data_IF_504020262044
#
_entry.id   IF_504020262044
#
_cell.length_a   1.000
_cell.length_b   1.000
_cell.length_c   1.000
_cell.angle_alpha   90.00
_cell.angle_beta   90.00
_cell.angle_gamma   90.00
#
_symmetry.space_group_name_H-M   'P 1'
#
loop_
_entity.id
_entity.type
_entity.pdbx_description
1 polymer ?
#
# COMPACT_ATOMS: atom_id res chain seq x y z
N UNK A 1 -19.34 5.32 -6.84
CA UNK A 1 -19.24 3.75 -7.53
C UNK A 1 -17.68 3.29 -7.86
N UNK A 2 -17.24 2.24 -7.31
CA UNK A 2 -15.94 1.25 -7.74
C UNK A 2 -16.27 0.65 -8.81
N UNK A 3 -15.25 0.71 -9.93
CA UNK A 3 -15.57 -0.05 -11.10
C UNK A 3 -15.44 -1.66 -10.38
N UNK A 4 -16.17 -2.58 -10.63
CA UNK A 4 -15.81 -3.93 -10.82
C UNK A 4 -14.27 -4.17 -10.59
N UNK A 5 -13.78 -4.59 -9.57
CA UNK A 5 -12.63 -5.25 -9.84
C UNK A 5 -12.63 -6.35 -10.46
N UNK A 6 -12.22 -6.74 -11.71
CA UNK A 6 -12.07 -8.21 -11.99
C UNK A 6 -10.16 -8.56 -12.65
N UNK A 7 -9.74 -9.21 -11.48
CA UNK A 7 -8.59 -9.78 -10.88
C UNK A 7 -8.06 -10.16 -12.42
N UNK A 8 -8.44 -10.67 -13.02
CA UNK A 8 -8.08 -11.76 -13.98
C UNK A 8 -7.45 -10.75 -15.00
N UNK A 9 -8.69 -10.31 -15.17
CA UNK A 9 -8.30 -9.03 -16.64
C UNK A 9 -7.03 -8.39 -16.15
N UNK A 10 -6.84 -7.95 -14.99
CA UNK A 10 -5.96 -7.32 -14.31
C UNK A 10 -4.67 -7.89 -14.79
N UNK A 11 -4.32 -8.99 -14.09
CA UNK A 11 -3.66 -9.94 -14.89
C UNK A 11 -3.14 -10.16 -15.65
N UNK A 12 -4.39 -10.07 -17.12
CA UNK A 12 -4.09 -10.38 -18.26
C UNK A 12 -3.37 -9.18 -18.96
N UNK A 13 -4.07 -8.20 -18.87
CA UNK A 13 -3.52 -6.77 -19.28
C UNK A 13 -2.10 -6.60 -18.61
N UNK A 14 -1.51 -6.78 -17.29
CA UNK A 14 -0.29 -6.69 -16.66
C UNK A 14 1.10 -7.68 -17.95
N UNK A 15 0.62 -9.10 -18.47
CA UNK A 15 0.88 -10.02 -18.62
C UNK A 15 1.40 -9.22 -20.27
N UNK A 16 0.15 -8.89 -20.64
CA UNK A 16 0.50 -8.31 -22.35
C UNK A 16 1.07 -6.98 -22.65
N UNK A 17 1.01 -6.10 -21.47
CA UNK A 17 1.99 -5.16 -21.02
C UNK A 17 3.69 -5.53 -21.42
N UNK A 18 3.99 -6.03 -20.43
CA UNK A 18 4.99 -6.94 -20.03
C UNK A 18 6.11 -7.69 -21.37
N UNK A 19 5.06 -9.17 -21.57
CA UNK A 19 5.09 -10.00 -22.95
C UNK A 19 6.43 -9.47 -23.68
N UNK A 20 6.00 -8.13 -24.37
CA UNK A 20 6.67 -7.82 -25.61
C UNK A 20 7.88 -7.61 -25.50
N UNK A 21 8.71 -7.20 -23.67
CA UNK A 21 10.00 -7.29 -23.57
C UNK A 21 10.85 -8.33 -23.17
N UNK A 22 10.32 -9.88 -23.10
CA UNK A 22 10.82 -10.76 -22.89
C UNK A 22 11.96 -10.84 -23.87
N UNK A 23 13.38 -10.99 -22.96
CA UNK A 23 14.56 -11.22 -24.17
C UNK A 23 14.80 -12.53 -24.52
N UNK A 24 13.44 -14.01 -23.76
CA UNK A 24 13.95 -15.05 -23.95
C UNK A 24 11.97 -15.26 -24.42
N UNK A 25 11.65 -15.18 -25.75
CA UNK A 25 9.96 -15.30 -25.41
C UNK A 25 9.75 -16.75 -26.18
N UNK A 26 10.89 -18.08 -26.66
CA UNK A 26 10.79 -19.08 -26.88
C UNK A 26 10.89 -20.31 -25.77
N UNK A 27 11.69 -19.68 -24.34
CA UNK A 27 11.52 -20.80 -23.41
C UNK A 27 10.55 -20.38 -22.57
N UNK A 28 10.33 -22.12 -22.36
CA UNK A 28 8.94 -22.58 -21.81
C UNK A 28 8.60 -21.79 -20.48
N UNK A 29 7.49 -21.35 -20.27
CA UNK A 29 6.90 -20.60 -19.06
C UNK A 29 7.17 -21.41 -17.42
N UNK A 30 7.75 -20.80 -16.45
CA UNK A 30 8.25 -21.30 -14.95
C UNK A 30 7.38 -21.04 -14.26
N UNK A 31 6.07 -20.49 -14.46
CA UNK A 31 5.08 -20.38 -13.27
C UNK A 31 3.82 -20.63 -13.99
N UNK A 32 2.71 -20.84 -12.89
CA UNK A 32 1.10 -20.61 -13.40
C UNK A 32 0.53 -20.19 -12.12
N UNK A 33 -0.23 -19.12 -12.37
CA UNK A 33 -1.36 -18.41 -11.82
C UNK A 33 -2.69 -18.56 -11.76
N UNK A 34 -3.46 -19.25 -11.16
CA UNK A 34 -4.69 -19.36 -10.96
C UNK A 34 -5.28 -18.19 -10.29
N UNK A 35 -6.51 -17.86 -10.65
CA UNK A 35 -6.98 -16.51 -10.07
C UNK A 35 -8.70 -17.02 -10.49
N UNK A 36 -9.30 -17.18 -8.74
CA UNK A 36 -10.40 -17.58 -8.79
C UNK A 36 -11.38 -16.22 -7.75
N UNK A 37 -12.29 -15.83 -8.86
CA UNK A 37 -13.34 -15.25 -8.21
C UNK A 37 -14.79 -15.52 -8.12
N UNK A 38 -15.59 -14.73 -7.88
CA UNK A 38 -17.39 -14.97 -7.71
C UNK A 38 -17.78 -15.30 -8.55
N UNK A 39 -17.39 -14.38 -10.42
CA UNK A 39 -17.16 -14.39 -11.46
C UNK A 39 -16.84 -15.26 -12.48
N UNK A 40 -15.43 -16.38 -11.98
CA UNK A 40 -15.02 -17.21 -12.59
C UNK A 40 -14.30 -17.74 -12.32
N UNK A 41 -13.10 -18.62 -13.06
CA UNK A 41 -12.09 -18.79 -12.65
C UNK A 41 -11.17 -18.61 -14.24
N UNK A 42 -9.64 -18.00 -13.59
CA UNK A 42 -8.87 -17.75 -15.18
C UNK A 42 -7.68 -18.62 -14.82
N UNK A 43 -6.77 -18.90 -15.61
CA UNK A 43 -5.37 -19.74 -15.55
C UNK A 43 -4.41 -19.11 -16.62
N UNK A 44 -3.16 -18.75 -15.81
CA UNK A 44 -2.17 -17.61 -17.00
C UNK A 44 -0.97 -18.74 -16.35
N UNK A 45 -0.32 -19.07 -17.68
CA UNK A 45 1.04 -19.58 -17.78
C UNK A 45 2.33 -18.45 -18.04
N UNK A 46 3.24 -18.31 -17.01
CA UNK A 46 4.32 -16.92 -17.26
C UNK A 46 5.33 -17.30 -17.45
N UNK A 47 6.20 -16.80 -18.15
CA UNK A 47 7.50 -16.63 -18.66
C UNK A 47 8.38 -16.31 -17.13
N UNK A 48 9.30 -16.30 -17.24
CA UNK A 48 10.44 -16.08 -15.54
C UNK A 48 10.87 -14.54 -16.36
N UNK A 49 10.42 -13.58 -17.19
CA UNK A 49 10.25 -12.52 -16.96
C UNK A 49 9.29 -11.97 -16.45
N UNK A 50 7.86 -11.96 -16.99
CA UNK A 50 6.81 -11.77 -16.39
C UNK A 50 6.70 -11.93 -15.38
N UNK A 51 7.03 -13.20 -14.49
CA UNK A 51 6.84 -13.49 -12.90
C UNK A 51 7.57 -12.65 -12.11
N UNK A 52 9.02 -12.04 -12.46
CA UNK A 52 10.26 -11.57 -12.13
C UNK A 52 9.25 -10.38 -12.02
N UNK A 53 8.70 -9.22 -13.35
CA UNK A 53 8.37 -8.24 -13.24
C UNK A 53 6.90 -8.11 -12.14
N UNK A 54 6.29 -9.10 -12.04
CA UNK A 54 5.09 -9.15 -11.47
C UNK A 54 5.62 -8.92 -9.71
N UNK A 55 6.42 -9.96 -9.15
CA UNK A 55 7.02 -9.60 -7.89
C UNK A 55 7.64 -8.21 -7.39
N UNK A 56 8.46 -7.93 -8.45
CA UNK A 56 8.94 -6.75 -7.96
C UNK A 56 7.50 -5.43 -8.41
N UNK A 57 6.77 -5.41 -8.64
CA UNK A 57 5.49 -4.72 -8.76
C UNK A 57 4.38 -4.79 -7.21
N UNK A 58 4.83 -6.13 -6.97
CA UNK A 58 4.05 -6.41 -5.77
C UNK A 58 4.96 -6.16 -4.38
N UNK A 59 6.10 -6.40 -4.41
CA UNK A 59 7.07 -5.99 -4.06
C UNK A 59 7.61 -4.29 -3.74
N UNK A 60 7.57 -3.62 -4.66
CA UNK A 60 7.00 -2.21 -4.55
C UNK A 60 5.87 -1.62 -4.42
N UNK A 61 4.86 -2.28 -4.49
CA UNK A 61 3.55 -1.56 -3.37
C UNK A 61 3.92 -1.30 -2.62
N UNK A 62 3.30 0.13 -2.58
CA UNK A 62 2.65 0.95 -1.26
C UNK A 62 1.11 1.28 -1.22
N UNK A 63 0.99 0.79 -0.01
CA UNK A 63 -0.41 0.95 -0.02
C UNK A 63 -1.25 2.36 0.51
N UNK A 64 -1.71 3.07 -0.50
CA UNK A 64 -2.44 4.93 -0.21
C UNK A 64 -2.41 4.53 1.37
N UNK A 65 -2.99 3.76 2.19
CA UNK A 65 -3.60 3.99 3.62
C UNK A 65 -2.22 3.94 4.48
N UNK A 66 -1.28 2.93 3.74
CA UNK A 66 -0.18 3.05 4.70
C UNK A 66 1.12 4.48 4.85
N UNK A 67 0.28 5.03 6.32
CA UNK A 67 0.50 6.82 6.27
C UNK A 67 1.55 6.32 7.00
N UNK A 68 2.63 5.43 7.28
CA UNK A 68 3.74 5.06 7.89
C UNK A 68 3.68 4.49 9.61
N UNK A 69 4.39 4.46 10.49
CA UNK A 69 4.48 3.99 12.10
C UNK A 69 4.09 5.30 12.97
N UNK A 70 3.64 5.05 13.71
CA UNK A 70 3.73 5.99 14.82
C UNK A 70 5.10 5.92 16.36
N UNK A 71 5.74 6.74 16.13
CA UNK A 71 6.77 7.17 16.47
C UNK A 71 7.00 6.39 18.08
N UNK A 72 5.71 6.85 18.74
CA UNK A 72 5.30 6.32 20.18
C UNK A 72 5.27 4.89 20.63
N UNK A 73 4.13 4.04 19.99
CA UNK A 73 3.64 2.85 19.78
C UNK A 73 4.12 2.35 19.13
N UNK A 74 4.48 2.44 18.07
CA UNK A 74 4.86 1.51 16.80
C UNK A 74 4.17 1.17 16.18
N UNK A 75 2.90 1.47 16.03
CA UNK A 75 1.79 1.22 15.52
C UNK A 75 1.39 1.85 14.11
N UNK A 76 0.40 0.97 13.22
CA UNK A 76 0.60 1.33 11.83
C UNK A 76 -0.61 1.82 11.36
N UNK A 77 -1.49 2.65 12.38
CA UNK A 77 -3.06 3.15 12.37
C UNK A 77 -2.45 4.87 12.27
N UNK A 78 -1.72 5.12 11.43
CA UNK A 78 -2.03 6.51 11.24
C UNK A 78 -2.75 7.10 10.24
N UNK A 79 -3.79 8.31 10.85
CA UNK A 79 -4.90 8.74 10.03
C UNK A 79 -4.11 10.12 8.89
N UNK A 80 -4.80 10.72 8.10
CA UNK A 80 -4.15 11.74 7.40
C UNK A 80 -4.06 12.76 7.74
N UNK A 81 -4.44 13.07 9.08
CA UNK A 81 -3.45 14.39 10.30
C UNK A 81 -2.38 13.63 10.81
N UNK A 82 -1.85 12.46 10.47
CA UNK A 82 -1.23 12.19 11.07
C UNK A 82 -1.36 11.67 12.59
N UNK A 83 -2.31 11.63 13.47
CA UNK A 83 -3.16 11.10 14.57
C UNK A 83 -2.81 9.58 14.20
N UNK A 84 -1.84 8.92 15.80
CA UNK A 84 -1.91 7.29 15.75
C UNK A 84 -3.68 7.18 16.59
N UNK A 85 -4.36 6.21 15.96
CA UNK A 85 -5.27 6.41 16.24
C UNK A 85 -5.38 5.39 17.46
N UNK A 86 -4.65 4.52 17.46
CA UNK A 86 -4.10 3.58 18.64
C UNK A 86 -3.84 4.76 19.94
N UNK A 87 -3.43 5.12 19.59
CA UNK A 87 -2.84 5.97 21.02
C UNK A 87 -2.88 7.63 21.19
N UNK A 88 -3.58 7.96 20.45
CA UNK A 88 -4.00 9.73 19.95
C UNK A 88 -3.07 10.66 19.55
N UNK A 89 -1.40 10.19 19.45
CA UNK A 89 -0.54 11.27 19.20
C UNK A 89 -0.03 11.46 18.10
N UNK A 90 -0.05 12.34 17.88
CA UNK A 90 0.59 13.18 16.50
C UNK A 90 1.97 12.70 16.42
N UNK A 91 2.11 12.04 15.03
CA UNK A 91 3.37 11.90 14.47
C UNK A 91 4.08 13.24 13.88
N UNK A 92 5.28 13.02 13.38
CA UNK A 92 6.01 13.76 12.80
C UNK A 92 6.77 14.76 14.31
N UNK A 93 7.92 15.68 13.67
CA UNK A 93 8.71 16.37 14.11
C UNK A 93 7.35 18.02 14.31
N UNK A 94 6.71 18.59 13.84
CA UNK A 94 5.87 18.95 13.18
C UNK A 94 4.64 19.12 14.39
N UNK A 95 4.39 17.84 14.06
CA UNK A 95 3.15 17.30 14.92
C UNK A 95 3.61 17.21 16.85
N UNK A 96 4.84 16.89 16.71
CA UNK A 96 5.41 17.06 18.25
C UNK A 96 5.33 18.61 18.99
N UNK A 97 6.01 19.14 17.94
CA UNK A 97 5.77 20.70 18.15
C UNK A 97 4.14 21.18 18.15
N UNK A 98 3.25 20.78 17.65
CA UNK A 98 2.03 20.98 17.00
C UNK A 98 1.56 20.74 18.92
N UNK A 99 1.46 19.54 19.35
CA UNK A 99 0.81 18.88 20.68
C UNK A 99 1.70 19.52 21.74
N UNK A 100 3.24 19.75 21.79
CA UNK A 100 3.82 20.56 22.87
C UNK A 100 3.33 22.26 22.54
N UNK A 101 3.42 22.60 21.93
CA UNK A 101 2.37 24.40 22.04
C UNK A 101 0.99 24.13 22.12
N UNK A 102 -0.15 23.14 22.05
CA UNK A 102 -1.43 22.83 22.63
C UNK A 102 -1.41 22.45 23.86
N UNK A 103 -0.14 21.98 24.65
CA UNK A 103 -0.43 21.69 25.94
C UNK A 103 0.24 22.80 26.78
N UNK A 104 1.07 23.71 26.40
CA UNK A 104 1.53 24.74 27.00
C UNK A 104 0.62 25.70 26.80
N UNK A 105 -0.58 26.15 26.18
CA UNK A 105 -1.54 26.98 25.88
C UNK A 105 -2.80 26.59 26.99
N UNK A 106 -2.79 25.30 26.88
CA UNK A 106 -3.87 25.02 27.99
C UNK A 106 -3.37 25.25 29.57
N UNK A 107 -1.99 24.66 29.76
CA UNK A 107 -2.22 25.43 30.67
C UNK A 107 -1.77 26.75 31.38
N UNK A 108 -1.47 27.80 29.72
CA UNK A 108 -1.57 29.35 30.25
C UNK A 108 -3.06 29.83 30.26
N UNK A 109 -4.43 28.75 29.71
CA UNK A 109 -5.24 29.77 29.64
C UNK A 109 -5.93 29.37 31.25
N UNK A 110 -6.02 28.55 31.84
CA UNK A 110 -6.05 28.27 33.57
C UNK A 110 -5.80 29.28 34.75
N UNK A 111 -4.74 30.41 34.64
CA UNK A 111 -4.58 31.32 34.94
C UNK A 111 -4.66 32.75 34.42
N UNK A 112 -5.76 33.07 33.68
CA UNK A 112 -6.05 34.54 33.16
C UNK A 112 -7.62 34.54 34.26
N UNK A 113 -7.48 36.02 34.83
CA UNK A 113 -8.62 36.29 35.42
C UNK A 113 -10.19 37.00 35.12
#
# INVERSE_FOLDING_TARGET
>A
MTTPLDPAAVIAAFIDRVSPYNPHPDVAPVAVIGVRTALGEDVFTLSDHVIRAMCRALESYRDPEDRGNCSNCGGRHLDENLHCRDCGQLHGILGQVMAEHARRVATTGEDSP
#
